data_IF_735017192767
#
_entry.id   IF_735017192767
#
_cell.length_a   1.000
_cell.length_b   1.000
_cell.length_c   1.000
_cell.angle_alpha   90.00
_cell.angle_beta   90.00
_cell.angle_gamma   90.00
#
_symmetry.space_group_name_H-M   'P 1'
#
loop_
_entity.id
_entity.type
_entity.pdbx_description
1 polymer ?
#
# COMPACT_ATOMS: atom_id res chain seq x y z
N UNK A 1 -33.34 10.86 48.77
CA UNK A 1 -32.77 11.21 49.97
C UNK A 1 -32.01 10.42 51.06
N UNK A 2 -30.53 10.52 51.46
CA UNK A 2 -30.40 10.11 52.59
C UNK A 2 -30.89 9.33 53.25
N UNK A 3 -30.20 8.17 53.93
CA UNK A 3 -29.04 8.17 54.83
C UNK A 3 -29.00 8.21 56.15
N UNK A 4 -28.76 7.70 57.16
CA UNK A 4 -27.62 7.12 58.03
C UNK A 4 -28.11 6.97 59.21
N UNK A 5 -26.78 5.10 58.85
CA UNK A 5 -26.11 4.57 60.51
C UNK A 5 -26.71 5.11 61.68
N UNK A 6 -26.55 4.07 63.16
CA UNK A 6 -25.70 3.12 63.41
C UNK A 6 -25.85 2.87 65.06
N UNK A 7 -25.94 1.88 65.64
CA UNK A 7 -25.63 1.59 67.03
C UNK A 7 -24.80 0.01 67.12
N UNK A 8 -23.52 0.63 67.33
CA UNK A 8 -22.34 0.69 68.55
C UNK A 8 -22.76 -1.20 69.63
N UNK A 9 -21.57 -1.34 69.37
CA UNK A 9 -20.45 -2.37 70.04
C UNK A 9 -20.96 -3.17 71.15
N UNK A 10 -20.41 -3.87 71.97
CA UNK A 10 -18.68 -4.43 71.53
C UNK A 10 -18.18 -5.65 72.43
N UNK A 11 -17.10 -6.13 72.21
CA UNK A 11 -16.18 -7.07 72.91
C UNK A 11 -16.29 -8.69 72.83
N UNK A 12 -15.28 -9.46 73.42
CA UNK A 12 -14.03 -9.49 73.73
C UNK A 12 -13.72 -11.28 73.58
N UNK A 13 -12.99 -11.84 72.99
CA UNK A 13 -11.45 -12.11 73.43
C UNK A 13 -10.57 -13.50 72.82
N UNK A 14 -9.69 -13.28 73.00
CA UNK A 14 -8.95 -14.46 73.11
C UNK A 14 -8.63 -16.02 71.94
N UNK A 15 -7.32 -16.48 71.65
CA UNK A 15 -6.18 -16.25 71.75
C UNK A 15 -5.46 -17.95 70.86
N UNK A 16 -3.90 -17.50 70.68
CA UNK A 16 -3.22 -18.61 70.61
C UNK A 16 -2.78 -19.17 69.14
N UNK A 17 -1.72 -18.86 68.37
CA UNK A 17 -0.77 -19.36 67.57
C UNK A 17 -0.45 -20.88 68.39
N UNK A 18 0.11 -21.60 67.01
CA UNK A 18 1.29 -22.03 67.08
C UNK A 18 1.62 -22.11 65.40
N UNK A 19 2.90 -21.93 65.06
CA UNK A 19 3.84 -21.81 64.37
C UNK A 19 3.53 -23.06 63.28
N UNK A 20 3.86 -23.10 62.02
CA UNK A 20 4.41 -23.41 60.29
C UNK A 20 3.83 -24.40 59.81
N UNK A 21 3.52 -23.93 58.72
CA UNK A 21 3.52 -24.50 57.30
C UNK A 21 4.30 -23.73 56.14
N UNK A 22 4.92 -23.96 55.60
CA UNK A 22 5.61 -23.17 54.28
C UNK A 22 4.41 -23.87 53.12
N UNK A 23 3.76 -23.23 52.90
CA UNK A 23 3.04 -23.77 51.36
C UNK A 23 3.71 -22.68 50.56
N UNK A 24 4.31 -23.02 49.40
CA UNK A 24 4.38 -21.65 48.48
C UNK A 24 3.44 -21.01 47.97
N UNK A 25 3.09 -19.97 47.93
CA UNK A 25 1.76 -19.06 47.08
C UNK A 25 2.38 -19.03 45.95
N UNK A 26 2.00 -20.02 45.24
CA UNK A 26 1.76 -19.74 43.63
C UNK A 26 0.84 -18.84 43.14
N UNK A 27 1.73 -17.35 43.26
CA UNK A 27 1.11 -16.06 42.67
C UNK A 27 0.88 -16.75 41.30
N UNK A 28 -0.17 -17.63 40.73
CA UNK A 28 -0.25 -17.22 39.51
C UNK A 28 -0.98 -16.12 39.47
N UNK A 29 -0.30 -14.60 39.57
CA UNK A 29 -0.55 -13.49 38.28
C UNK A 29 -0.45 -14.10 36.90
N UNK A 30 -1.33 -14.52 36.11
CA UNK A 30 -1.67 -14.49 35.01
C UNK A 30 -1.98 -12.99 34.27
N UNK A 31 -0.45 -12.39 34.25
CA UNK A 31 -1.29 -10.85 33.49
C UNK A 31 -1.56 -11.25 32.26
N UNK A 32 -2.87 -11.51 32.12
CA UNK A 32 -3.58 -11.59 30.45
C UNK A 32 -3.64 -10.36 30.29
N UNK A 33 -2.38 -10.11 29.49
CA UNK A 33 -2.41 -8.97 28.99
C UNK A 33 -3.30 -9.40 27.76
N UNK A 34 -4.34 -8.70 27.56
CA UNK A 34 -5.46 -8.74 26.60
C UNK A 34 -5.32 -7.53 25.59
N UNK A 35 -4.07 -7.09 25.10
CA UNK A 35 -4.05 -5.94 24.25
C UNK A 35 -5.51 -6.10 23.52
N UNK A 36 -6.49 -5.56 23.33
CA UNK A 36 -7.79 -5.31 22.59
C UNK A 36 -7.03 -5.04 21.41
N UNK A 37 -7.62 -5.81 20.18
CA UNK A 37 -6.99 -6.31 19.18
C UNK A 37 -6.67 -4.83 18.35
N UNK A 38 -5.20 -4.18 17.95
CA UNK A 38 -5.64 -2.97 17.80
C UNK A 38 -6.42 -3.10 15.71
N UNK A 39 -6.96 -1.89 15.78
CA UNK A 39 -8.02 -2.15 14.87
C UNK A 39 -7.27 -2.38 13.51
N UNK A 40 -7.45 -3.16 12.87
CA UNK A 40 -6.57 -3.30 11.46
C UNK A 40 -7.14 -1.62 10.64
N UNK A 41 -5.57 -1.45 9.88
CA UNK A 41 -5.54 -0.51 9.17
C UNK A 41 -6.37 -0.49 7.98
N UNK A 42 -7.61 0.28 7.18
CA UNK A 42 -8.29 0.04 6.15
C UNK A 42 -7.37 0.71 5.09
N UNK A 43 -7.06 -0.04 4.32
CA UNK A 43 -6.19 0.49 3.02
C UNK A 43 -7.61 0.34 1.88
N UNK A 44 -7.64 1.41 1.15
CA UNK A 44 -7.98 1.43 -0.12
C UNK A 44 -6.97 0.94 -1.16
N UNK A 45 -7.54 0.14 -2.22
CA UNK A 45 -5.91 -0.37 -3.69
C UNK A 45 -6.91 0.12 -4.39
N UNK A 46 -6.82 1.30 -5.44
CA UNK A 46 -7.18 1.52 -6.54
C UNK A 46 -6.38 1.69 -8.04
N UNK A 47 -7.14 0.36 -8.57
CA UNK A 47 -6.94 -0.46 -9.82
C UNK A 47 -7.20 0.27 -11.04
N UNK A 48 -6.44 0.21 -12.09
CA UNK A 48 -6.76 0.69 -13.43
C UNK A 48 -7.06 -0.13 -14.89
N UNK A 49 -7.20 -1.22 -14.39
CA UNK A 49 -7.45 -2.35 -15.54
C UNK A 49 -6.98 -4.04 -15.31
N UNK A 50 -5.71 -4.62 -15.55
CA UNK A 50 -5.10 -5.78 -15.88
C UNK A 50 -4.14 -5.93 -16.57
N UNK A 51 -3.13 -5.46 -16.52
CA UNK A 51 -1.85 -5.32 -17.47
C UNK A 51 -1.21 -4.27 -17.68
N UNK A 52 0.25 -4.26 -17.48
CA UNK A 52 1.07 -3.22 -18.00
C UNK A 52 0.67 -1.94 -18.64
N UNK A 53 0.28 -2.53 -19.57
CA UNK A 53 0.39 -1.64 -21.21
C UNK A 53 -0.91 -0.94 -20.85
N UNK A 54 -2.07 -1.43 -20.75
CA UNK A 54 -3.40 -0.86 -20.39
C UNK A 54 -4.11 -1.03 -19.40
N UNK A 55 -3.66 -1.12 -18.32
CA UNK A 55 -4.08 -0.76 -16.81
C UNK A 55 -3.07 -0.84 -15.87
N UNK A 56 -3.42 -2.03 -14.37
CA UNK A 56 -2.31 -1.94 -13.57
C UNK A 56 -1.23 -2.78 -13.97
N UNK A 57 0.07 -2.56 -13.35
CA UNK A 57 1.41 -3.13 -13.38
C UNK A 57 1.04 -4.32 -12.23
N UNK A 58 1.03 -6.01 -12.53
CA UNK A 58 0.12 -6.80 -11.95
C UNK A 58 1.17 -7.23 -11.08
N UNK A 59 2.72 -7.36 -10.99
CA UNK A 59 3.87 -7.53 -9.98
C UNK A 59 3.23 -6.45 -8.78
N UNK A 60 3.13 -5.06 -9.48
CA UNK A 60 3.46 -3.99 -7.85
C UNK A 60 1.90 -4.06 -7.38
N UNK A 61 0.79 -4.58 -8.10
CA UNK A 61 -0.35 -5.03 -7.34
C UNK A 61 -0.32 -6.01 -6.27
N UNK A 62 0.26 -7.05 -7.06
CA UNK A 62 0.82 -8.02 -5.95
C UNK A 62 1.98 -7.98 -5.10
N UNK A 63 2.58 -6.95 -4.59
CA UNK A 63 4.01 -6.88 -3.87
C UNK A 63 3.11 -6.00 -3.19
N UNK A 64 2.35 -5.36 -3.49
CA UNK A 64 1.65 -4.36 -2.75
C UNK A 64 0.34 -5.11 -1.72
N UNK A 65 -0.46 -6.20 -2.29
CA UNK A 65 -1.34 -6.71 -1.70
C UNK A 65 -0.59 -8.02 -0.36
N UNK A 66 0.66 -8.15 -1.00
CA UNK A 66 1.18 -9.10 -0.24
C UNK A 66 1.92 -8.18 1.24
N UNK A 67 2.66 -7.02 0.96
CA UNK A 67 2.95 -6.36 1.89
C UNK A 67 1.55 -5.62 2.93
N UNK A 68 0.79 -5.37 1.93
CA UNK A 68 -0.55 -4.93 3.41
C UNK A 68 -1.10 -6.25 4.20
N UNK A 69 -0.95 -7.27 3.56
CA UNK A 69 -1.41 -8.70 4.23
C UNK A 69 -0.45 -8.90 5.28
N UNK A 70 0.57 -8.72 5.08
CA UNK A 70 1.99 -9.24 5.91
C UNK A 70 1.85 -8.05 7.17
N UNK A 71 1.32 -7.14 6.91
CA UNK A 71 1.31 -5.69 7.85
C UNK A 71 -0.29 -5.82 8.65
N UNK A 72 -1.01 -6.67 8.21
CA UNK A 72 -2.36 -6.79 8.83
C UNK A 72 -3.16 -6.08 8.39
N UNK A 73 -3.17 -5.08 7.44
CA UNK A 73 -3.95 -4.21 6.60
C UNK A 73 -5.37 -5.00 6.28
N UNK A 74 -6.54 -4.05 6.45
CA UNK A 74 -7.81 -4.64 5.52
C UNK A 74 -7.58 -4.03 4.42
N UNK A 75 -7.72 -5.15 3.47
CA UNK A 75 -7.66 -4.36 2.45
C UNK A 75 -9.21 -4.21 1.23
N UNK A 76 -9.32 -2.92 1.14
CA UNK A 76 -10.78 -2.92 -0.27
C UNK A 76 -9.91 -2.73 -1.41
N UNK A 77 -10.59 -2.90 -2.65
CA UNK A 77 -9.93 -2.61 -3.61
C UNK A 77 -10.85 -2.45 -4.99
N UNK A 78 -10.68 -0.94 -5.34
CA UNK A 78 -11.23 -0.17 -6.11
C UNK A 78 -11.10 -0.44 -7.69
N UNK A 79 -12.05 0.38 -8.71
CA UNK A 79 -11.31 0.61 -9.89
C UNK A 79 -12.55 1.82 -10.33
N UNK A 80 -12.65 2.59 -11.37
CA UNK A 80 -13.65 3.51 -12.31
C UNK A 80 -14.13 2.28 -13.34
N UNK A 81 -15.50 2.58 -13.27
CA UNK A 81 -16.95 2.09 -13.96
C UNK A 81 -16.28 2.46 -15.40
N UNK A 82 -15.54 2.20 -16.07
CA UNK A 82 -15.12 3.16 -17.27
C UNK A 82 -14.32 1.92 -18.31
N UNK A 83 -14.60 2.76 -19.76
CA UNK A 83 -14.16 1.58 -20.78
C UNK A 83 -12.33 1.86 -20.63
N UNK A 84 -11.53 0.59 -20.76
CA UNK A 84 -9.90 1.56 -21.07
C UNK A 84 -9.78 2.03 -22.37
N UNK A 85 -8.69 2.84 -22.67
CA UNK A 85 -8.32 4.04 -23.56
C UNK A 85 -7.88 2.78 -24.94
N UNK A 86 -7.03 1.55 -24.83
CA UNK A 86 -6.58 0.73 -25.43
C UNK A 86 -6.60 -0.53 -25.11
N UNK A 87 -6.69 -1.55 -25.70
CA UNK A 87 -6.99 -3.35 -24.97
C UNK A 87 -5.25 -3.35 -25.97
N UNK A 88 -4.47 -3.93 -25.31
CA UNK A 88 -2.69 -4.33 -25.27
C UNK A 88 -3.02 -5.60 -25.74
N UNK A 89 -2.59 -6.13 -26.70
CA UNK A 89 -1.59 -7.54 -26.78
C UNK A 89 -0.08 -7.56 -26.33
N UNK A 90 -0.52 -7.93 -25.35
CA UNK A 90 0.80 -7.88 -24.46
C UNK A 90 1.96 -8.74 -25.12
N UNK A 91 2.02 -9.54 -25.75
CA UNK A 91 2.68 -10.34 -26.52
C UNK A 91 3.65 -9.50 -27.74
N UNK A 92 2.20 -8.46 -28.38
CA UNK A 92 3.01 -7.33 -29.62
C UNK A 92 3.61 -6.17 -29.21
N UNK A 93 3.01 -5.48 -27.78
CA UNK A 93 3.23 -4.58 -27.32
C UNK A 93 1.81 -3.63 -28.69
N UNK A 94 1.05 -4.27 -28.94
CA UNK A 94 0.01 -3.50 -30.09
C UNK A 94 -1.28 -3.37 -29.48
N UNK A 95 -2.10 -2.22 -30.17
CA UNK A 95 -3.17 -2.46 -29.90
C UNK A 95 -4.23 -3.56 -30.50
N UNK A 96 -5.14 -3.95 -30.09
CA UNK A 96 -6.12 -4.91 -30.36
C UNK A 96 -7.69 -3.70 -30.78
N UNK A 97 -7.23 -3.25 -31.93
CA UNK A 97 -8.36 -2.43 -32.66
C UNK A 97 -9.72 -2.63 -32.49
N UNK A 98 -10.05 -4.08 -32.31
CA UNK A 98 -11.73 -4.41 -32.49
C UNK A 98 -12.22 -4.89 -31.01
N UNK A 99 -11.12 -4.79 -29.99
CA UNK A 99 -11.41 -5.18 -28.62
C UNK A 99 -11.78 -4.41 -28.09
N UNK A 100 -12.87 -4.29 -26.72
CA UNK A 100 -12.93 -3.29 -25.58
C UNK A 100 -12.86 -3.89 -24.43
N UNK A 101 -12.79 -3.29 -23.69
CA UNK A 101 -13.04 -3.67 -21.87
C UNK A 101 -13.17 -2.85 -20.97
N UNK A 102 -13.50 -3.11 -19.70
CA UNK A 102 -14.06 -2.43 -18.99
C UNK A 102 -12.67 -2.21 -17.91
N UNK A 103 -11.87 -1.15 -16.92
CA UNK A 103 -10.83 -1.35 -16.16
C UNK A 103 -11.81 -1.48 -15.16
N UNK A 104 -12.80 -1.73 -14.23
CA UNK A 104 -13.30 -2.21 -13.32
C UNK A 104 -13.71 -3.87 -13.12
N UNK A 105 -14.45 -4.07 -14.25
CA UNK A 105 -14.21 -5.88 -15.03
C UNK A 105 -12.64 -6.36 -14.90
N UNK A 106 -11.79 -5.98 -15.49
CA UNK A 106 -10.46 -6.23 -15.71
C UNK A 106 -9.93 -6.26 -14.43
N UNK A 107 -10.21 -5.31 -13.66
CA UNK A 107 -9.23 -5.41 -12.41
C UNK A 107 -9.99 -5.95 -11.31
N UNK A 108 -11.22 -6.54 -11.71
CA UNK A 108 -11.57 -7.81 -10.70
C UNK A 108 -10.92 -9.28 -11.19
N UNK A 109 -10.05 -9.18 -11.99
CA UNK A 109 -9.45 -10.37 -12.06
C UNK A 109 -7.83 -10.53 -11.10
N UNK A 110 -7.47 -8.85 -10.48
CA UNK A 110 -6.51 -9.12 -9.69
C UNK A 110 -7.32 -9.47 -8.48
N UNK A 111 -8.40 -8.61 -8.04
CA UNK A 111 -9.26 -8.79 -7.05
C UNK A 111 -9.85 -9.63 -6.24
N UNK A 112 -9.39 -11.02 -7.78
CA UNK A 112 -10.62 -12.05 -7.38
C UNK A 112 -12.35 -12.07 -6.89
N UNK A 113 -12.56 -11.11 -7.57
CA UNK A 113 -14.21 -10.77 -7.79
C UNK A 113 -14.43 -9.46 -6.43
N UNK A 114 -13.50 -9.32 -5.35
CA UNK A 114 -13.43 -8.72 -4.25
C UNK A 114 -13.08 -7.18 -4.69
N UNK A 115 -14.12 -6.59 -5.88
CA UNK A 115 -13.79 -5.48 -6.09
C UNK A 115 -14.95 -4.51 -6.08
N UNK A 116 -15.10 -3.34 -5.67
CA UNK A 116 -16.08 -1.91 -5.91
C UNK A 116 -15.79 -0.75 -6.10
N UNK A 117 -16.87 -0.51 -7.04
CA UNK A 117 -16.92 0.73 -8.07
C UNK A 117 -16.09 2.09 -7.85
N UNK A 118 -14.91 2.96 -7.79
CA UNK A 118 -14.23 3.68 -7.18
C UNK A 118 -15.20 4.56 -6.98
N UNK A 119 -16.37 5.43 -7.52
CA UNK A 119 -17.32 5.96 -7.24
C UNK A 119 -17.94 5.88 -5.64
N UNK A 120 -17.66 4.93 -4.87
CA UNK A 120 -18.12 4.46 -3.51
C UNK A 120 -16.72 4.58 -2.41
N UNK A 121 -15.72 4.64 -3.04
CA UNK A 121 -14.55 4.97 -2.04
C UNK A 121 -14.90 6.30 -1.68
N UNK A 122 -14.98 6.28 -0.10
CA UNK A 122 -14.98 7.09 0.72
C UNK A 122 -13.68 7.35 1.53
N UNK A 123 -12.58 8.55 1.18
CA UNK A 123 -12.13 8.75 2.55
C UNK A 123 -12.00 8.35 4.31
N UNK A 124 -13.32 8.47 4.30
CA UNK A 124 -13.91 8.37 5.77
C UNK A 124 -13.88 7.01 6.33
N UNK A 125 -13.80 6.13 5.63
CA UNK A 125 -13.80 5.03 5.92
C UNK A 125 -12.84 4.17 5.96
N UNK A 126 -11.24 4.51 5.41
CA UNK A 126 -10.06 4.01 4.90
C UNK A 126 -8.61 5.17 5.82
N UNK A 127 -7.87 4.51 6.15
CA UNK A 127 -6.99 5.02 7.16
C UNK A 127 -5.91 5.36 5.67
N UNK A 128 -5.76 4.80 4.16
CA UNK A 128 -4.58 4.99 3.11
C UNK A 128 -4.92 4.97 2.00
N UNK A 129 -4.62 5.48 0.94
CA UNK A 129 -5.06 4.97 -0.25
C UNK A 129 -3.61 5.00 -0.97
N UNK A 130 -3.76 3.40 -1.64
CA UNK A 130 -2.18 3.19 -2.22
C UNK A 130 -2.99 3.41 -4.23
N UNK A 131 -2.16 3.65 -5.10
CA UNK A 131 -2.35 3.21 -5.99
C UNK A 131 -1.01 2.81 -6.98
N UNK A 132 -1.26 1.24 -7.63
CA UNK A 132 0.04 0.73 -8.38
C UNK A 132 0.47 1.62 -9.41
N UNK A 133 1.20 1.67 -10.14
CA UNK A 133 1.13 1.49 -11.57
C UNK A 133 0.48 1.15 -12.50
N UNK A 134 1.56 0.90 -13.82
CA UNK A 134 0.81 0.65 -14.87
C UNK A 134 0.35 1.92 -15.90
N UNK A 135 0.41 1.88 -16.90
CA UNK A 135 0.47 2.21 -17.93
C UNK A 135 -1.07 2.65 -17.71
N UNK A 136 -2.14 2.20 -17.40
CA UNK A 136 -3.15 2.57 -17.30
C UNK A 136 -3.71 3.38 -16.06
N UNK A 137 -2.62 4.01 -15.11
CA UNK A 137 -2.76 4.79 -14.46
C UNK A 137 -2.66 6.30 -15.20
N UNK A 138 -1.69 6.32 -16.86
CA UNK A 138 -1.94 7.43 -17.53
C UNK A 138 -2.74 7.30 -18.56
N UNK A 139 -3.53 6.13 -18.94
CA UNK A 139 -4.54 6.19 -19.94
C UNK A 139 -5.86 6.46 -19.51
N UNK A 140 -6.52 5.46 -18.28
CA UNK A 140 -7.50 5.30 -17.45
C UNK A 140 -7.80 6.22 -16.60
N UNK A 141 -6.91 6.32 -15.72
CA UNK A 141 -6.93 7.42 -14.39
C UNK A 141 -6.54 8.56 -14.80
N UNK A 142 -5.74 8.86 -15.78
CA UNK A 142 -6.00 9.93 -16.43
C UNK A 142 -5.67 9.89 -17.57
N UNK A 143 -5.19 10.81 -18.58
CA UNK A 143 -5.10 11.25 -20.30
C UNK A 143 -3.72 11.23 -20.14
N UNK A 144 -2.90 10.86 -19.47
CA UNK A 144 -1.41 11.81 -18.99
C UNK A 144 -0.22 11.06 -20.64
N UNK A 145 -0.51 9.86 -20.77
CA UNK A 145 0.41 9.43 -21.89
C UNK A 145 0.09 9.59 -23.19
N UNK A 146 -1.51 10.66 -23.17
CA UNK A 146 -1.70 11.09 -24.57
C UNK A 146 -1.30 12.93 -24.29
N UNK A 147 -1.47 12.94 -23.67
CA UNK A 147 -1.86 14.72 -23.31
C UNK A 147 -0.36 15.28 -22.15
N UNK A 148 0.38 14.45 -21.95
CA UNK A 148 1.35 14.76 -21.10
C UNK A 148 1.10 16.13 -19.49
N UNK A 149 1.68 17.00 -20.09
CA UNK A 149 1.35 18.12 -19.06
C UNK A 149 -0.44 18.59 -18.90
N UNK A 150 -0.56 18.68 -20.08
CA UNK A 150 -2.20 19.25 -20.08
C UNK A 150 -3.04 18.12 -20.17
N UNK A 151 -3.00 16.97 -19.65
CA UNK A 151 -3.69 15.87 -19.01
C UNK A 151 -5.30 16.04 -18.23
N UNK A 152 -5.70 15.30 -18.19
CA UNK A 152 -7.08 15.53 -17.66
C UNK A 152 -7.20 14.15 -16.58
N UNK A 153 -7.20 14.13 -15.03
CA UNK A 153 -7.75 13.07 -14.29
C UNK A 153 -8.98 13.19 -14.10
N UNK A 154 -9.02 11.59 -14.38
CA UNK A 154 -10.49 11.18 -14.14
C UNK A 154 -11.54 11.73 -12.67
N UNK A 155 -12.22 12.17 -12.90
CA UNK A 155 -12.92 12.70 -11.91
C UNK A 155 -12.96 12.25 -10.10
N UNK A 156 -13.24 11.22 -10.33
CA UNK A 156 -13.37 10.14 -9.56
C UNK A 156 -12.03 10.01 -8.44
N UNK A 157 -10.85 10.01 -9.48
CA UNK A 157 -9.49 9.47 -9.31
C UNK A 157 -8.99 11.03 -8.23
N UNK A 158 -9.30 12.46 -9.22
CA UNK A 158 -8.86 13.21 -8.51
C UNK A 158 -9.75 13.69 -7.42
N UNK A 159 -10.92 13.30 -7.07
CA UNK A 159 -12.01 13.62 -5.68
C UNK A 159 -11.66 12.69 -4.67
N UNK A 160 -10.87 11.11 -4.85
CA UNK A 160 -9.98 10.36 -3.86
C UNK A 160 -8.88 11.13 -3.77
N UNK A 161 -7.99 11.59 -4.45
CA UNK A 161 -6.68 12.29 -4.18
C UNK A 161 -7.19 13.42 -3.29
N UNK A 162 -8.04 14.08 -3.72
CA UNK A 162 -8.65 15.45 -2.42
C UNK A 162 -9.09 15.12 -1.29
N UNK A 163 -9.94 14.20 -1.14
CA UNK A 163 -10.47 13.85 0.13
C UNK A 163 -9.52 12.99 1.06
N UNK A 164 -8.59 11.92 0.46
CA UNK A 164 -7.49 11.79 1.46
C UNK A 164 -6.48 12.62 1.80
N UNK A 165 -5.77 13.41 0.85
CA UNK A 165 -5.19 14.68 1.09
C UNK A 165 -5.21 15.65 2.20
N UNK A 166 -6.70 15.94 1.58
CA UNK A 166 -7.18 17.01 2.78
C UNK A 166 -7.86 15.87 4.45
N UNK A 167 -7.75 14.95 4.09
CA UNK A 167 -7.92 14.04 5.48
C UNK A 167 -6.27 13.69 6.18
N UNK A 168 -5.81 14.31 5.55
CA UNK A 168 -4.22 14.02 6.01
C UNK A 168 -4.01 12.45 6.19
N UNK A 169 -4.71 11.67 5.25
CA UNK A 169 -4.09 10.41 5.51
C UNK A 169 -3.50 10.26 4.27
N UNK A 170 -2.43 8.81 4.56
CA UNK A 170 -1.32 8.49 3.96
C UNK A 170 -1.86 8.45 2.24
N UNK A 171 -1.10 9.04 1.12
CA UNK A 171 -1.17 8.22 -0.01
C UNK A 171 -0.28 7.54 -0.53
N UNK A 172 -0.12 5.88 -1.46
CA UNK A 172 0.73 5.83 -1.96
C UNK A 172 0.97 5.73 -3.41
N UNK A 173 1.78 5.90 -4.28
CA UNK A 173 1.50 6.11 -5.39
C UNK A 173 3.12 5.10 -6.08
N UNK A 174 2.52 4.86 -7.07
CA UNK A 174 3.74 3.40 -7.56
C UNK A 174 4.44 4.19 -9.10
N UNK A 175 5.37 3.96 -9.55
CA UNK A 175 5.81 3.95 -11.05
C UNK A 175 5.30 5.43 -11.92
N UNK A 176 4.50 5.18 -12.43
CA UNK A 176 3.64 6.51 -13.13
C UNK A 176 2.97 7.42 -12.02
N UNK A 177 1.92 6.46 -11.79
CA UNK A 177 1.07 6.49 -10.93
C UNK A 177 1.41 8.14 -10.11
N UNK A 178 2.13 8.40 -9.23
CA UNK A 178 2.59 9.85 -8.99
C UNK A 178 2.42 11.06 -9.81
N UNK A 179 2.17 10.81 -11.42
CA UNK A 179 1.98 12.11 -12.22
C UNK A 179 0.38 12.51 -11.86
N UNK A 180 -0.51 11.32 -11.41
CA UNK A 180 -2.13 11.81 -10.82
C UNK A 180 -2.06 12.86 -9.71
N UNK A 181 -0.79 12.53 -8.75
CA UNK A 181 -1.23 13.36 -7.65
C UNK A 181 -0.20 14.94 -7.90
N UNK A 182 0.64 14.61 -8.67
CA UNK A 182 1.21 16.07 -9.23
C UNK A 182 0.48 17.60 -10.25
N UNK A 183 -0.71 16.24 -10.53
CA UNK A 183 -1.59 17.20 -11.22
C UNK A 183 -2.69 17.81 -10.47
N UNK A 184 -2.96 16.72 -8.95
CA UNK A 184 -3.97 17.26 -8.96
C UNK A 184 -4.13 18.11 -7.09
N UNK A 185 -3.09 17.95 -6.77
CA UNK A 185 -2.20 18.33 -5.39
C UNK A 185 -0.92 19.21 -5.72
N UNK A 186 -1.27 20.58 -5.20
CA UNK A 186 -0.18 21.53 -5.85
C UNK A 186 0.42 21.66 -4.85
N UNK A 187 2.44 21.51 -5.27
CA UNK A 187 3.24 21.91 -4.89
C UNK A 187 3.84 20.66 -4.37
N UNK A 188 3.17 19.32 -4.66
CA UNK A 188 3.29 18.02 -3.97
C UNK A 188 4.99 17.42 -4.07
N UNK A 189 5.78 16.84 -3.65
CA UNK A 189 7.01 16.31 -3.80
C UNK A 189 6.37 14.83 -3.93
N UNK A 190 6.71 14.13 -5.04
CA UNK A 190 6.63 13.23 -5.21
C UNK A 190 8.09 12.55 -6.27
N UNK A 191 8.63 10.76 -6.44
CA UNK A 191 9.53 10.62 -7.50
C UNK A 191 8.74 9.68 -8.36
N UNK A 192 9.38 9.75 -9.37
CA UNK A 192 8.98 8.99 -10.77
C UNK A 192 10.56 8.50 -11.00
N UNK A 193 11.29 7.91 -10.04
CA UNK A 193 12.50 7.42 -10.61
C UNK A 193 13.50 8.59 -10.60
N UNK A 194 14.39 8.91 -11.96
CA UNK A 194 15.50 9.65 -11.93
C UNK A 194 15.31 10.72 -12.96
N UNK A 195 16.15 11.49 -13.28
CA UNK A 195 15.76 12.55 -13.86
C UNK A 195 16.55 12.58 -15.90
N UNK A 196 17.68 11.30 -15.50
CA UNK A 196 18.65 11.08 -16.39
C UNK A 196 18.85 9.94 -16.93
N UNK A 197 18.53 9.74 -18.01
CA UNK A 197 18.91 7.84 -18.93
C UNK A 197 19.81 7.93 -18.29
N UNK A 198 20.07 6.34 -18.24
CA UNK A 198 21.36 5.70 -17.46
C UNK A 198 21.44 4.29 -18.20
N UNK A 199 22.08 4.15 -19.40
CA UNK A 199 22.30 2.71 -19.99
C UNK A 199 21.01 1.88 -20.16
N UNK A 200 19.56 2.64 -20.54
CA UNK A 200 18.81 1.87 -20.24
C UNK A 200 17.85 1.63 -18.84
N UNK A 201 18.52 2.11 -17.82
CA UNK A 201 18.14 2.24 -16.93
C UNK A 201 16.68 2.54 -16.13
N UNK A 202 16.72 4.17 -16.86
CA UNK A 202 15.62 4.80 -16.36
C UNK A 202 15.20 5.53 -18.26
N UNK A 203 14.31 4.50 -18.45
CA UNK A 203 13.94 4.60 -19.99
C UNK A 203 12.73 6.12 -20.12
N UNK A 204 12.21 6.43 -19.21
CA UNK A 204 10.88 7.25 -19.06
C UNK A 204 11.73 8.95 -18.25
N UNK A 205 13.44 8.60 -17.93
CA UNK A 205 13.40 10.04 -17.26
C UNK A 205 12.51 11.20 -17.48
N UNK A 206 12.41 11.38 -18.77
CA UNK A 206 11.72 12.48 -19.21
C UNK A 206 10.68 13.07 -18.62
N UNK A 207 9.66 12.09 -17.73
CA UNK A 207 8.58 12.15 -16.77
C UNK A 207 8.67 12.89 -15.56
N UNK A 208 10.57 13.46 -15.44
CA UNK A 208 10.49 14.07 -14.38
C UNK A 208 10.66 15.43 -14.84
N UNK A 209 10.23 15.99 -16.00
CA UNK A 209 10.02 17.28 -16.61
C UNK A 209 8.72 17.76 -15.97
N UNK A 210 7.92 16.38 -16.70
CA UNK A 210 6.15 16.75 -17.24
C UNK A 210 6.16 17.42 -15.42
N UNK A 211 6.32 16.26 -14.53
CA UNK A 211 5.93 15.93 -12.87
C UNK A 211 6.60 17.78 -12.80
N UNK A 212 7.76 18.17 -13.03
CA UNK A 212 7.86 19.68 -12.97
C UNK A 212 6.97 20.87 -13.58
N UNK A 213 6.66 20.22 -14.52
CA UNK A 213 5.90 21.06 -15.54
C UNK A 213 4.81 20.92 -15.21
N UNK A 214 4.09 20.27 -14.35
CA UNK A 214 2.74 20.04 -13.79
C UNK A 214 2.25 20.48 -11.99
N UNK A 215 3.26 21.52 -11.97
CA UNK A 215 3.44 21.98 -10.65
C UNK A 215 3.58 21.25 -8.94
N UNK A 216 4.52 20.15 -9.24
CA UNK A 216 4.79 19.97 -8.24
C UNK A 216 6.58 19.57 -8.30
N UNK A 217 7.03 18.99 -7.15
CA UNK A 217 8.76 18.85 -7.04
C UNK A 217 9.04 17.54 -7.22
N UNK A 218 9.92 17.13 -8.16
CA UNK A 218 10.39 15.59 -8.39
C UNK A 218 11.68 15.40 -7.62
N UNK A 219 11.88 14.56 -6.91
CA UNK A 219 12.50 14.49 -5.96
C UNK A 219 13.37 12.63 -6.49
N UNK A 220 14.52 12.95 -7.07
CA UNK A 220 15.53 11.24 -7.75
C UNK A 220 15.49 10.33 -6.54
N UNK A 221 14.96 9.41 -6.78
CA UNK A 221 15.13 8.03 -6.10
C UNK A 221 15.63 6.63 -6.86
N UNK A 222 16.57 6.20 -6.55
CA UNK A 222 17.09 4.72 -7.06
C UNK A 222 16.35 3.59 -6.72
N UNK A 223 16.08 2.60 -7.48
CA UNK A 223 15.69 1.16 -7.29
C UNK A 223 17.13 0.57 -6.86
N UNK A 224 17.64 -0.34 -5.92
CA UNK A 224 18.45 -1.20 -5.63
C UNK A 224 18.57 -2.03 -6.67
N UNK A 225 20.00 -2.17 -7.29
CA UNK A 225 20.42 -2.52 -8.98
C UNK A 225 20.26 -4.42 -8.73
N UNK A 226 20.11 -4.82 -8.01
CA UNK A 226 20.24 -6.42 -7.69
C UNK A 226 19.09 -7.15 -7.59
N UNK A 227 18.17 -7.02 -8.67
CA UNK A 227 17.31 -8.64 -8.46
C UNK A 227 17.62 -8.95 -10.13
N UNK A 228 18.32 -8.92 -10.96
CA UNK A 228 18.70 -9.38 -12.55
C UNK A 228 20.02 -8.80 -12.77
N UNK A 229 20.91 -8.71 -11.75
CA UNK A 229 22.48 -8.58 -12.03
C UNK A 229 23.20 -9.76 -10.86
N UNK A 230 23.19 -10.65 -11.94
CA UNK A 230 24.01 -12.29 -11.49
C UNK A 230 25.29 -12.17 -12.20
N UNK A 231 26.10 -10.72 -11.88
CA UNK A 231 27.26 -11.12 -12.02
C UNK A 231 27.87 -12.36 -10.84
N UNK A 232 27.59 -13.83 -11.09
CA UNK A 232 28.57 -14.71 -10.86
C UNK A 232 29.90 -14.29 -10.24
N UNK A 233 30.40 -13.44 -9.47
CA UNK A 233 31.83 -13.18 -8.95
C UNK A 233 31.45 -14.37 -7.69
N UNK A 234 31.77 -15.77 -7.72
CA UNK A 234 32.41 -16.48 -6.94
C UNK A 234 33.57 -15.81 -6.27
N UNK A 235 33.17 -15.88 -5.14
CA UNK A 235 35.08 -15.14 -4.51
C UNK A 235 35.92 -16.87 -4.76
N UNK A 236 37.19 -16.98 -5.26
CA UNK A 236 37.91 -17.74 -5.70
C UNK A 236 38.59 -17.75 -4.06
N UNK A 237 38.09 -18.94 -3.14
CA UNK A 237 38.74 -18.98 -2.10
C UNK A 237 39.95 -19.27 -1.73
N UNK A 238 40.80 -18.44 -1.73
CA UNK A 238 42.66 -19.10 -1.21
C UNK A 238 42.30 -19.98 -0.42
N UNK A 239 42.67 -21.52 -0.74
CA UNK A 239 42.90 -22.67 -0.10
C UNK A 239 43.14 -22.66 1.32
N UNK A 240 41.99 -23.48 2.25
CA UNK A 240 42.48 -23.48 3.69
C UNK A 240 41.28 -24.67 3.85
N UNK A 241 41.79 -25.92 3.84
CA UNK A 241 41.43 -27.10 4.95
C UNK A 241 40.02 -26.93 5.81
N UNK A 242 38.94 -27.94 5.20
CA UNK A 242 38.41 -29.13 5.86
C UNK A 242 37.72 -28.83 7.41
N UNK A 243 37.44 -29.68 7.75
CA UNK A 243 35.70 -30.24 7.86
C UNK A 243 34.40 -29.78 8.76
N UNK A 244 33.13 -30.04 8.84
CA UNK A 244 32.23 -30.52 9.45
C UNK A 244 32.07 -29.61 9.72
N UNK A 245 30.33 -29.58 10.23
CA UNK A 245 29.19 -30.31 9.91
C UNK A 245 28.14 -29.88 9.20
N UNK A 246 27.00 -30.13 9.04
CA UNK A 246 25.56 -30.28 9.39
C UNK A 246 24.63 -30.69 8.26
N UNK A 247 23.80 -31.69 9.07
CA UNK A 247 22.21 -31.87 8.41
C UNK A 247 21.93 -30.85 9.63
#
# INVERSE_FOLDING_TARGET
>A
MAAVRVLVSPRLASALLPLSGRHRTTSQRAAIHSSAPRPRARVALVLSGCGVYDGTEIHEASAILVHLSRGGAEVHIFAPDVPQMHVIDHTKGEPSEKESRNVLAESARIARGKITNLAQLSAANHDAAIFPGGFGAAKNLSTFAVDGKDCKVNKEVERVLKEFHGAKKPIGLCCIAPVLAAKVIKGVEVTVGHEQEEGGKWPYAGTAEAVKALGAKHCVKGIFPNMYSRSSRRPEKQGGHHPGLHV
#
